data_IF_405067459920
#
_entry.id   IF_405067459920
#
_cell.length_a   1.000
_cell.length_b   1.000
_cell.length_c   1.000
_cell.angle_alpha   90.00
_cell.angle_beta   90.00
_cell.angle_gamma   90.00
#
_symmetry.space_group_name_H-M   'P 1'
#
loop_
_entity.id
_entity.type
_entity.pdbx_description
1 polymer ?
#
# COMPACT_ATOMS: atom_id res chain seq x y z
N UNK A 1 1.00 -35.16 -5.32
CA UNK A 1 2.18 -34.37 -6.02
C UNK A 1 3.51 -34.92 -5.40
N UNK A 2 4.52 -35.10 -6.24
CA UNK A 2 6.09 -35.94 -5.32
C UNK A 2 6.57 -34.32 -4.96
N UNK A 3 6.41 -33.57 -4.39
CA UNK A 3 7.17 -32.42 -3.71
C UNK A 3 7.45 -32.87 -3.28
N UNK A 4 9.32 -32.71 -3.00
CA UNK A 4 10.27 -32.73 -2.31
C UNK A 4 10.32 -32.24 -0.76
N UNK A 5 10.12 -32.71 0.44
CA UNK A 5 10.25 -31.86 1.56
C UNK A 5 10.53 -30.41 1.61
N UNK A 6 11.83 -30.24 1.05
CA UNK A 6 12.79 -29.17 0.77
C UNK A 6 12.00 -27.90 -0.10
N UNK A 7 11.27 -28.26 -0.93
CA UNK A 7 10.42 -27.22 -1.87
C UNK A 7 9.14 -26.75 -1.29
N UNK A 8 8.69 -27.97 -0.59
CA UNK A 8 7.57 -27.66 -0.08
C UNK A 8 7.61 -26.48 1.76
N UNK A 9 8.53 -26.96 2.14
CA UNK A 9 9.23 -25.89 3.02
C UNK A 9 9.57 -24.71 2.85
N UNK A 10 10.02 -24.69 1.49
CA UNK A 10 10.11 -23.17 0.83
C UNK A 10 9.50 -22.45 -0.02
N UNK A 11 7.73 -23.07 -0.33
CA UNK A 11 6.86 -22.95 -0.70
C UNK A 11 5.89 -22.40 0.67
N UNK A 12 6.06 -23.20 1.60
CA UNK A 12 5.23 -23.26 2.43
C UNK A 12 5.14 -21.49 2.95
N UNK A 13 7.04 -21.22 3.05
CA UNK A 13 7.79 -20.03 3.63
C UNK A 13 7.59 -18.87 3.01
N UNK A 14 7.19 -18.94 1.47
CA UNK A 14 6.47 -18.23 -0.11
C UNK A 14 5.28 -17.57 0.55
N UNK A 15 4.17 -19.20 0.72
CA UNK A 15 3.16 -18.51 0.73
C UNK A 15 2.61 -17.52 1.85
N UNK A 16 3.35 -17.55 3.24
CA UNK A 16 3.56 -16.77 4.46
C UNK A 16 3.40 -15.50 4.12
N UNK A 17 4.28 -15.09 2.85
CA UNK A 17 4.72 -13.31 2.58
C UNK A 17 4.32 -13.06 1.10
N UNK A 18 3.94 -14.09 -0.29
CA UNK A 18 4.03 -13.64 -1.36
C UNK A 18 2.26 -13.47 -1.70
N UNK A 19 1.61 -12.71 -2.67
CA UNK A 19 0.20 -13.38 -3.53
C UNK A 19 0.42 -14.92 -3.93
N UNK A 20 -0.31 -15.42 -3.81
CA UNK A 20 -1.16 -17.17 -4.27
C UNK A 20 -0.51 -16.83 -5.75
N UNK A 21 -0.86 -16.12 -6.71
CA UNK A 21 -0.50 -16.19 -7.93
C UNK A 21 1.14 -16.18 -7.88
N UNK A 22 2.07 -15.64 -7.02
CA UNK A 22 3.02 -15.59 -6.92
C UNK A 22 3.53 -16.94 -7.03
N UNK A 23 3.22 -17.43 -5.68
CA UNK A 23 3.90 -18.61 -5.22
C UNK A 23 3.27 -20.06 -6.08
N UNK A 24 2.14 -20.12 -6.70
CA UNK A 24 1.62 -20.47 -7.65
C UNK A 24 2.85 -20.86 -8.60
N UNK A 25 3.15 -19.66 -9.62
CA UNK A 25 4.35 -19.61 -10.68
C UNK A 25 5.60 -19.82 -9.83
N UNK A 26 6.11 -19.25 -8.65
CA UNK A 26 7.05 -19.89 -7.81
C UNK A 26 7.40 -21.60 -7.88
N UNK A 27 6.16 -22.43 -7.35
CA UNK A 27 6.33 -23.61 -7.59
C UNK A 27 6.56 -24.23 -8.90
N UNK A 28 5.36 -23.96 -10.17
CA UNK A 28 5.57 -24.60 -11.56
C UNK A 28 7.22 -24.00 -11.92
N UNK A 29 7.71 -23.38 -11.44
CA UNK A 29 9.39 -23.17 -11.86
C UNK A 29 10.39 -23.64 -10.90
N UNK A 30 10.11 -23.91 -9.58
CA UNK A 30 11.06 -24.85 -8.95
C UNK A 30 10.48 -26.39 -9.38
N UNK A 31 9.44 -26.65 -9.44
CA UNK A 31 8.88 -28.20 -10.23
C UNK A 31 9.40 -28.36 -11.78
N UNK A 32 9.74 -27.40 -12.11
CA UNK A 32 10.15 -27.65 -13.85
C UNK A 32 11.80 -27.52 -13.50
N UNK A 33 12.49 -26.72 -12.63
CA UNK A 33 13.73 -26.80 -12.51
C UNK A 33 13.81 -28.20 -12.08
N UNK A 34 13.53 -28.27 -10.96
CA UNK A 34 13.93 -29.78 -10.52
C UNK A 34 13.54 -31.05 -10.88
N UNK A 35 13.10 -31.18 -11.97
CA UNK A 35 12.62 -31.73 -12.71
C UNK A 35 13.62 -32.12 -13.91
N UNK A 36 14.11 -31.07 -14.71
CA UNK A 36 15.49 -30.62 -15.68
C UNK A 36 16.48 -31.10 -14.83
N UNK A 37 16.64 -30.66 -13.63
CA UNK A 37 18.12 -31.22 -12.88
C UNK A 37 18.09 -33.17 -12.67
N UNK A 38 16.76 -33.82 -12.43
CA UNK A 38 16.85 -35.16 -12.46
C UNK A 38 16.90 -36.07 -13.63
N UNK A 39 16.52 -34.91 -14.48
CA UNK A 39 16.87 -35.20 -16.74
C UNK A 39 18.19 -35.38 -16.69
N UNK A 40 18.64 -34.75 -15.99
CA UNK A 40 20.46 -34.46 -16.41
C UNK A 40 21.23 -35.42 -15.39
N UNK A 41 20.45 -36.30 -14.68
CA UNK A 41 21.05 -37.19 -13.67
C UNK A 41 21.56 -37.04 -12.05
N UNK A 42 20.84 -36.17 -11.85
CA UNK A 42 21.13 -35.41 -9.91
C UNK A 42 20.31 -36.22 -9.61
N UNK A 43 20.45 -36.51 -8.38
CA UNK A 43 19.74 -37.24 -7.09
C UNK A 43 18.76 -36.10 -6.20
N UNK A 44 17.67 -37.15 -6.08
CA UNK A 44 16.78 -35.80 -6.14
C UNK A 44 16.78 -34.93 -4.71
N UNK A 45 18.02 -34.97 -3.95
CA UNK A 45 17.96 -33.77 -2.94
C UNK A 45 19.00 -32.87 -3.47
N UNK A 46 20.02 -33.27 -4.01
CA UNK A 46 20.68 -32.54 -4.58
C UNK A 46 19.87 -31.83 -6.12
N UNK A 47 19.16 -32.20 -7.02
CA UNK A 47 18.09 -31.21 -7.47
C UNK A 47 17.44 -30.52 -6.81
N UNK A 48 16.52 -30.69 -5.46
CA UNK A 48 16.29 -29.73 -4.68
C UNK A 48 17.10 -28.72 -4.51
N UNK A 49 17.82 -28.70 -3.89
CA UNK A 49 18.93 -27.89 -3.53
C UNK A 49 19.34 -27.02 -4.54
N UNK A 50 19.63 -27.47 -6.02
CA UNK A 50 20.14 -26.64 -6.81
C UNK A 50 18.84 -26.07 -7.16
N UNK A 51 17.47 -26.54 -7.56
CA UNK A 51 16.51 -25.78 -7.54
C UNK A 51 16.30 -24.39 -7.34
N UNK A 52 16.32 -24.81 -5.48
CA UNK A 52 16.11 -23.56 -4.61
C UNK A 52 17.50 -22.61 -4.85
N UNK A 53 18.58 -23.03 -5.03
CA UNK A 53 19.87 -22.16 -5.08
C UNK A 53 19.66 -21.41 -6.54
N UNK A 54 19.44 -22.24 -7.60
CA UNK A 54 18.88 -21.09 -8.73
C UNK A 54 17.86 -20.33 -8.75
N UNK A 55 16.57 -20.31 -7.98
CA UNK A 55 15.61 -19.27 -7.55
C UNK A 55 16.03 -18.55 -6.53
N UNK A 56 17.52 -18.81 -5.65
CA UNK A 56 17.92 -17.74 -4.81
C UNK A 56 17.11 -17.82 -3.58
N UNK A 57 17.79 -17.24 -2.56
CA UNK A 57 17.20 -16.74 -1.13
C UNK A 57 15.81 -16.51 -1.08
N UNK A 58 14.81 -16.92 -0.09
CA UNK A 58 13.52 -16.01 -0.38
C UNK A 58 13.30 -14.34 0.16
N UNK A 59 14.41 -13.85 1.04
CA UNK A 59 14.48 -13.12 1.25
C UNK A 59 15.42 -11.81 0.44
N UNK A 60 15.66 -12.41 -0.74
CA UNK A 60 16.36 -12.07 -1.97
C UNK A 60 14.91 -11.81 -3.16
N UNK A 61 14.01 -12.60 -3.44
CA UNK A 61 13.13 -12.87 -3.97
C UNK A 61 12.23 -11.92 -3.42
N UNK A 62 12.27 -11.56 -1.99
CA UNK A 62 11.01 -11.12 -1.12
C UNK A 62 11.57 -9.25 -1.48
N UNK A 63 12.93 -8.76 -1.42
CA UNK A 63 13.08 -7.80 -1.21
C UNK A 63 13.08 -7.25 -3.03
N UNK A 64 13.42 -7.91 -3.65
CA UNK A 64 13.35 -7.20 -5.24
C UNK A 64 11.74 -7.23 -5.53
N UNK A 65 10.86 -8.50 -5.00
CA UNK A 65 9.51 -8.17 -4.97
C UNK A 65 8.77 -6.59 -4.25
N UNK A 66 9.25 -6.27 -3.05
CA UNK A 66 9.15 -5.09 -2.26
C UNK A 66 9.83 -4.16 -3.52
N UNK A 67 10.96 -3.95 -4.20
CA UNK A 67 10.96 -2.91 -4.38
C UNK A 67 10.17 -2.61 -5.52
N UNK A 68 9.83 -3.77 -6.28
CA UNK A 68 8.77 -3.13 -7.56
C UNK A 68 7.39 -2.84 -6.73
N UNK A 69 7.00 -3.51 -5.99
CA UNK A 69 5.53 -3.18 -5.31
C UNK A 69 5.10 -1.75 -5.39
N UNK A 70 4.10 -1.70 -6.64
CA UNK A 70 3.59 -0.28 -6.72
C UNK A 70 2.80 0.27 -5.41
N UNK A 71 2.51 -0.23 -3.89
CA UNK A 71 1.69 0.12 -2.97
C UNK A 71 3.17 0.88 -2.44
N UNK A 72 4.14 0.61 -2.31
CA UNK A 72 5.25 1.32 -1.82
C UNK A 72 5.45 3.22 -2.23
N UNK A 73 5.21 3.18 -3.57
CA UNK A 73 5.68 4.40 -4.53
C UNK A 73 4.33 5.26 -4.16
N UNK A 74 3.24 4.45 -4.04
CA UNK A 74 1.90 4.96 -3.61
C UNK A 74 2.25 5.74 -2.35
N UNK A 75 2.00 4.66 -1.16
CA UNK A 75 2.39 5.07 0.38
C UNK A 75 3.39 6.43 0.57
N UNK A 76 4.25 6.17 -0.50
CA UNK A 76 5.36 7.89 -0.25
C UNK A 76 5.08 8.68 -0.86
N UNK A 77 4.17 9.14 -1.82
CA UNK A 77 3.73 9.92 -2.66
C UNK A 77 2.59 10.63 -1.69
N UNK A 78 1.83 9.63 -1.31
CA UNK A 78 0.90 10.03 -0.41
C UNK A 78 1.13 10.93 0.81
N UNK A 79 1.90 10.08 1.16
CA UNK A 79 2.85 11.08 2.60
C UNK A 79 3.39 12.42 2.10
N UNK A 80 3.90 12.30 0.97
CA UNK A 80 4.83 13.64 0.90
C UNK A 80 3.68 14.52 0.31
N UNK A 81 2.15 14.10 -0.37
CA UNK A 81 1.23 15.12 -0.33
C UNK A 81 0.42 15.46 0.67
N UNK A 82 0.80 14.96 1.99
CA UNK A 82 0.09 15.43 3.03
C UNK A 82 0.64 16.83 3.51
N UNK A 83 1.81 17.73 3.75
CA UNK A 83 1.94 18.69 3.95
C UNK A 83 1.37 20.03 2.90
N UNK A 84 1.19 19.52 1.57
CA UNK A 84 0.73 20.50 0.22
C UNK A 84 -0.71 20.57 0.69
N UNK A 85 -1.59 19.13 0.87
CA UNK A 85 -2.84 19.50 1.26
C UNK A 85 -3.39 19.85 2.63
N UNK A 86 -2.49 19.60 3.88
CA UNK A 86 -2.33 20.02 5.12
C UNK A 86 -1.66 21.90 5.32
N UNK A 87 -1.12 22.37 4.41
CA UNK A 87 -1.08 23.77 4.12
C UNK A 87 -2.12 24.38 3.09
N UNK A 88 -2.32 23.61 2.26
CA UNK A 88 -3.46 24.46 1.49
C UNK A 88 -4.70 24.55 2.62
N UNK A 89 -5.42 23.28 3.57
CA UNK A 89 -6.41 23.39 4.28
C UNK A 89 -6.15 24.41 5.56
N UNK A 90 -4.75 24.92 6.16
CA UNK A 90 -4.54 25.17 6.85
C UNK A 90 -4.41 27.25 6.42
N UNK A 91 -4.26 27.21 5.41
CA UNK A 91 -4.24 28.40 4.51
C UNK A 91 -6.08 29.17 4.69
N UNK A 92 -6.73 28.05 4.20
CA UNK A 92 -8.12 28.19 4.25
C UNK A 92 -8.80 28.16 5.51
N UNK A 93 -8.43 27.76 6.38
CA UNK A 93 -8.87 28.22 7.53
C UNK A 93 -8.30 29.21 8.03
N UNK A 94 -7.30 29.83 7.75
CA UNK A 94 -6.41 30.80 8.78
C UNK A 94 -7.35 32.33 7.62
N UNK A 95 -7.81 32.31 6.37
CA UNK A 95 -8.84 33.02 5.60
C UNK A 95 -9.82 32.81 5.91
N UNK A 96 -10.85 32.14 6.31
CA UNK A 96 -11.58 31.74 6.26
C UNK A 96 -12.35 32.61 7.87
N UNK A 97 -13.70 33.15 8.30
CA UNK A 97 -14.14 33.54 9.68
C UNK A 97 -13.91 32.30 10.36
N UNK A 98 -13.65 33.00 11.73
CA UNK A 98 -12.91 32.67 13.08
C UNK A 98 -14.01 31.66 13.72
N UNK A 99 -15.67 31.98 13.18
CA UNK A 99 -16.64 31.88 13.73
C UNK A 99 -17.34 30.36 13.76
N UNK A 100 -16.25 29.35 12.60
CA UNK A 100 -16.80 28.21 12.64
C UNK A 100 -16.69 27.11 13.90
N UNK A 101 -17.48 27.52 14.96
CA UNK A 101 -17.99 26.22 16.19
C UNK A 101 -17.85 25.01 15.66
N UNK A 102 -16.26 24.47 15.10
CA UNK A 102 -16.50 23.30 15.45
C UNK A 102 -16.45 22.51 16.59
N UNK A 103 -16.76 21.65 17.55
CA UNK A 103 -16.98 21.25 19.10
C UNK A 103 -15.81 20.51 19.04
N UNK A 104 -15.38 20.62 20.34
CA UNK A 104 -14.18 20.10 20.36
C UNK A 104 -13.78 18.77 19.58
N UNK A 105 -14.58 17.66 20.55
CA UNK A 105 -14.98 16.13 19.85
C UNK A 105 -15.47 15.89 18.33
N UNK A 106 -14.88 16.96 17.67
CA UNK A 106 -15.23 16.67 16.32
C UNK A 106 -13.54 17.13 15.87
N UNK A 107 -12.75 18.23 16.34
CA UNK A 107 -11.60 18.62 15.93
C UNK A 107 -10.57 17.45 16.53
N UNK A 108 -10.88 16.66 17.55
CA UNK A 108 -10.07 15.98 18.25
C UNK A 108 -9.92 14.68 17.36
N UNK A 109 -12.10 14.00 17.00
CA UNK A 109 -12.04 13.09 15.79
C UNK A 109 -11.42 13.13 14.57
N UNK A 110 -11.36 13.86 14.25
CA UNK A 110 -10.58 14.37 13.39
C UNK A 110 -9.06 14.06 12.65
N UNK A 111 -8.42 15.16 14.04
CA UNK A 111 -6.92 15.00 13.93
C UNK A 111 -6.50 13.51 14.25
N UNK A 112 -6.97 12.75 15.25
CA UNK A 112 -6.93 11.32 15.32
C UNK A 112 -6.96 10.66 14.43
N UNK A 113 -7.94 10.74 13.23
CA UNK A 113 -8.26 10.46 11.84
C UNK A 113 -6.98 10.15 11.34
N UNK A 114 -6.78 11.87 11.27
CA UNK A 114 -5.35 12.11 10.48
C UNK A 114 -4.00 10.95 10.73
N UNK A 115 -3.69 11.50 11.97
CA UNK A 115 -3.10 10.56 12.69
C UNK A 115 -2.51 9.45 12.54
N UNK A 116 -4.11 8.74 12.54
CA UNK A 116 -4.00 6.76 11.96
C UNK A 116 -3.62 6.69 10.59
N UNK A 117 -4.40 7.78 9.61
CA UNK A 117 -3.59 7.84 8.68
C UNK A 117 -2.47 7.79 8.38
N UNK A 118 -1.59 8.59 8.97
CA UNK A 118 -0.62 9.02 8.38
C UNK A 118 0.64 8.18 9.30
N UNK A 119 -0.01 7.36 10.11
CA UNK A 119 0.57 6.21 10.79
C UNK A 119 0.42 4.86 10.32
N UNK A 120 -0.98 4.40 9.29
CA UNK A 120 -0.92 3.52 8.31
C UNK A 120 0.55 3.29 6.98
N UNK A 121 0.14 5.04 6.64
CA UNK A 121 0.98 5.26 5.67
C UNK A 121 2.20 4.99 5.88
N UNK A 122 2.91 5.46 7.13
CA UNK A 122 4.28 5.44 7.14
C UNK A 122 4.53 3.56 7.58
N UNK A 123 3.81 3.15 8.25
CA UNK A 123 4.15 1.21 7.76
C UNK A 123 3.79 1.21 7.00
N UNK A 124 3.26 0.85 5.92
CA UNK A 124 3.09 1.13 4.67
C UNK A 124 3.96 1.27 3.37
N UNK A 125 4.86 2.40 4.03
CA UNK A 125 6.34 3.31 3.53
C UNK A 125 7.32 2.23 3.94
N UNK A 126 7.22 1.87 5.43
CA UNK A 126 8.89 2.06 6.10
C UNK A 126 8.85 0.31 6.33
N UNK A 127 7.69 -0.62 6.23
CA UNK A 127 7.78 -1.96 6.58
C UNK A 127 8.20 -2.51 5.21
N UNK A 128 9.27 -3.82 6.14
CA UNK A 128 10.30 -4.18 4.50
C UNK A 128 9.24 -5.79 4.21
N UNK A 129 8.24 -6.07 5.03
CA UNK A 129 7.55 -7.31 4.38
C UNK A 129 6.07 -7.76 4.61
N UNK A 130 5.78 -8.10 2.87
CA UNK A 130 4.22 -8.92 3.50
C UNK A 130 3.07 -8.32 3.06
N UNK A 131 2.26 -9.15 2.55
CA UNK A 131 0.81 -8.94 2.08
C UNK A 131 -0.01 -8.02 3.08
N UNK A 132 0.32 -8.05 4.54
CA UNK A 132 -0.13 -7.42 5.25
C UNK A 132 -0.09 -5.93 4.73
N UNK A 133 0.75 -4.93 4.23
CA UNK A 133 1.24 -3.87 3.37
C UNK A 133 0.46 -3.70 2.64
N UNK A 134 -0.27 -4.49 1.71
CA UNK A 134 -1.17 -4.35 0.81
C UNK A 134 -2.23 -3.61 1.22
N UNK A 135 -2.71 -4.54 2.68
CA UNK A 135 -4.39 -4.26 3.40
C UNK A 135 -3.99 -3.15 3.88
N UNK A 136 -2.90 -2.76 4.49
CA UNK A 136 -2.64 -1.58 5.31
C UNK A 136 -2.78 -0.49 4.85
N UNK A 137 -2.16 -0.30 3.35
CA UNK A 137 -2.31 0.64 2.60
C UNK A 137 -3.57 0.90 1.71
N UNK A 138 -4.21 0.26 1.83
CA UNK A 138 -5.82 -0.12 1.08
C UNK A 138 -6.38 0.78 2.13
N UNK A 139 -6.30 0.42 3.41
CA UNK A 139 -7.04 0.67 4.39
C UNK A 139 -7.07 2.18 4.76
N UNK A 140 -5.38 2.53 4.66
CA UNK A 140 -4.87 3.53 4.76
C UNK A 140 -5.45 4.84 3.52
N UNK A 141 -5.24 4.14 2.45
CA UNK A 141 -5.92 5.08 1.81
C UNK A 141 -7.45 5.04 1.56
N UNK A 142 -8.30 4.15 1.53
CA UNK A 142 -9.84 4.64 1.75
C UNK A 142 -9.87 5.16 2.76
N UNK A 143 -8.80 5.73 4.11
CA UNK A 143 -9.77 6.19 5.26
C UNK A 143 -9.48 7.89 4.52
N UNK A 144 -8.46 7.95 4.03
CA UNK A 144 -7.82 9.30 3.29
C UNK A 144 -8.73 10.04 2.53
N UNK A 145 -9.42 8.85 1.93
CA UNK A 145 -10.27 9.46 0.75
C UNK A 145 -11.89 9.71 1.47
N UNK A 146 -12.04 8.90 2.41
CA UNK A 146 -13.16 9.46 3.30
C UNK A 146 -13.17 10.77 3.49
N UNK A 147 -11.62 11.05 4.17
CA UNK A 147 -11.80 12.10 5.18
C UNK A 147 -11.64 13.63 4.25
N UNK A 148 -11.10 13.21 2.87
CA UNK A 148 -10.87 14.53 1.92
C UNK A 148 -12.19 14.84 1.27
N UNK A 149 -13.33 13.78 1.16
CA UNK A 149 -15.00 13.77 1.21
C UNK A 149 -15.51 14.64 1.72
N UNK A 150 -15.78 14.35 3.37
CA UNK A 150 -15.70 14.66 4.31
C UNK A 150 -15.65 16.46 4.31
N UNK A 151 -13.96 16.47 4.18
CA UNK A 151 -13.63 17.72 4.42
C UNK A 151 -13.80 18.78 3.50
N UNK A 152 -14.39 18.29 2.15
CA UNK A 152 -15.56 18.99 0.95
C UNK A 152 -16.68 19.30 1.33
N UNK A 153 -17.53 18.15 1.57
CA UNK A 153 -18.87 18.42 2.07
C UNK A 153 -18.81 19.51 3.08
N UNK A 154 -18.30 19.30 4.24
CA UNK A 154 -18.14 20.09 4.98
C UNK A 154 -18.31 21.72 4.91
N UNK A 155 -17.07 21.91 3.51
CA UNK A 155 -17.02 23.30 3.10
C UNK A 155 -18.00 23.98 2.16
N UNK A 156 -18.83 23.07 1.32
CA UNK A 156 -19.73 23.24 1.13
C UNK A 156 -20.99 23.33 1.64
N UNK A 157 -21.33 23.08 2.84
CA UNK A 157 -22.13 23.49 3.34
C UNK A 157 -22.31 24.87 4.23
N UNK A 158 -20.87 25.06 4.25
CA UNK A 158 -20.80 26.09 5.46
C UNK A 158 -20.95 27.67 4.62
N UNK A 159 -21.33 27.81 3.45
CA UNK A 159 -22.23 28.79 2.98
C UNK A 159 -21.94 29.69 1.63
N UNK A 160 -22.41 30.50 1.09
CA UNK A 160 -22.51 30.85 -0.58
C UNK A 160 -20.94 31.33 -0.87
N UNK A 161 -20.10 31.31 -0.16
CA UNK A 161 -18.93 31.97 -0.61
C UNK A 161 -17.91 31.02 -0.31
N UNK A 162 -17.12 30.69 -1.76
CA UNK A 162 -15.79 29.96 -1.94
C UNK A 162 -14.84 30.45 -2.24
N UNK A 163 -13.62 30.94 -0.84
CA UNK A 163 -12.98 31.88 -0.89
C UNK A 163 -11.88 31.28 -1.69
N UNK A 164 -11.20 31.81 -2.94
CA UNK A 164 -10.04 30.75 -3.62
C UNK A 164 -8.88 29.86 -2.81
N UNK A 165 -8.35 30.62 -1.60
CA UNK A 165 -7.81 29.13 -0.72
C UNK A 165 -8.50 28.04 -0.48
N UNK A 166 -9.79 28.09 -0.28
CA UNK A 166 -10.42 27.13 0.04
C UNK A 166 -10.90 26.24 -1.38
N UNK A 167 -11.32 27.03 -2.62
CA UNK A 167 -11.36 26.35 -3.72
C UNK A 167 -9.95 25.37 -3.88
N UNK A 168 -8.77 25.89 -3.49
CA UNK A 168 -7.32 25.77 -3.87
C UNK A 168 -7.31 24.21 -3.31
N UNK A 169 -8.03 24.42 -2.11
CA UNK A 169 -7.54 23.27 -0.77
C UNK A 169 -8.19 21.78 -1.45
N UNK A 170 -9.65 22.07 -2.09
CA UNK A 170 -10.72 20.99 -2.80
C UNK A 170 -10.26 20.49 -3.99
N UNK A 171 -9.65 21.39 -4.68
CA UNK A 171 -8.78 21.13 -5.77
C UNK A 171 -7.33 19.94 -5.64
N UNK A 172 -6.85 20.39 -4.56
CA UNK A 172 -5.67 19.36 -3.90
C UNK A 172 -6.17 18.44 -3.40
N UNK A 173 -7.17 18.48 -2.70
CA UNK A 173 -7.81 17.14 -2.06
C UNK A 173 -8.58 16.06 -3.11
N UNK A 174 -9.25 16.88 -4.01
CA UNK A 174 -9.74 16.12 -5.10
C UNK A 174 -8.55 15.41 -6.38
N UNK A 175 -7.58 16.37 -6.39
CA UNK A 175 -6.37 15.17 -6.85
C UNK A 175 -5.92 14.33 -6.61
N UNK A 176 -5.54 14.07 -5.13
CA UNK A 176 -5.41 13.09 -4.01
C UNK A 176 -6.12 12.41 -3.73
N UNK A 177 -7.70 12.09 -3.87
CA UNK A 177 -8.92 11.40 -3.90
C UNK A 177 -8.77 10.85 -5.30
N UNK A 178 -8.57 10.93 -6.76
CA UNK A 178 -8.25 10.60 -7.83
C UNK A 178 -7.03 9.98 -8.21
N UNK A 179 -6.00 10.16 -7.51
CA UNK A 179 -4.64 9.33 -7.84
C UNK A 179 -4.85 8.36 -6.29
N UNK A 180 -5.35 8.68 -5.39
CA UNK A 180 -5.32 7.44 -4.54
C UNK A 180 -6.28 6.43 -4.98
N UNK A 181 -7.63 6.60 -5.38
CA UNK A 181 -8.80 5.67 -5.77
C UNK A 181 -7.59 5.13 -7.38
N UNK A 182 -7.35 5.70 -8.08
CA UNK A 182 -6.64 4.76 -9.30
C UNK A 182 -5.50 4.36 -8.67
N UNK A 183 -4.59 4.77 -7.64
CA UNK A 183 -3.53 3.65 -7.63
C UNK A 183 -4.09 2.13 -6.46
N UNK A 184 -4.90 2.47 -5.92
CA UNK A 184 -5.77 1.39 -5.41
C UNK A 184 -6.61 0.59 -6.07
N UNK A 185 -7.29 0.76 -7.20
CA UNK A 185 -7.51 -0.34 -8.14
C UNK A 185 -6.45 -0.71 -9.06
N UNK A 186 -5.48 -0.37 -9.27
CA UNK A 186 -4.26 -0.99 -9.67
C UNK A 186 -3.83 -2.17 -8.52
N UNK A 187 -3.77 -2.06 -7.33
CA UNK A 187 -3.42 -2.83 -6.00
C UNK A 187 -4.46 -3.84 -5.70
N UNK A 188 -5.95 -3.71 -6.62
CA UNK A 188 -6.64 -4.95 -6.38
C UNK A 188 -6.77 -5.66 -7.16
N UNK A 189 -6.20 -4.52 -8.72
CA UNK A 189 -6.23 -5.53 -10.25
C UNK A 189 -5.31 -6.63 -9.91
N UNK A 190 -4.22 -7.09 -9.51
CA UNK A 190 -2.95 -7.51 -9.39
C UNK A 190 -3.44 -8.78 -8.36
#
# INVERSE_FOLDING_TARGET
>A
MAGHDLIDAYLAAAARCLPREVVDELADGLVETYQRQRSEGLDADAAAETAIERFGDLDVVLAAFVRQSPGRSVARILLCSGPVVGTCWGAALLAGPTSLPAPALVRVVFGAAVLTVVGLLAVAATARLGYRRTRAGAVGGTTLIVLDAVAIVAVLNAGPGLPWPTAAACAASLTRIVWTAHALRRVVSH
#
